data_IF_346247014770
#
_entry.id   IF_346247014770
#
_cell.length_a   1.000
_cell.length_b   1.000
_cell.length_c   1.000
_cell.angle_alpha   90.00
_cell.angle_beta   90.00
_cell.angle_gamma   90.00
#
_symmetry.space_group_name_H-M   'P 1'
#
loop_
_entity.id
_entity.type
_entity.pdbx_description
1 polymer ?
#
# COMPACT_ATOMS: atom_id res chain seq x y z
N UNK A 1 -45.70 -10.56 53.55
CA UNK A 1 -45.73 -12.07 53.77
C UNK A 1 -45.57 -12.55 52.63
N UNK A 2 -44.43 -13.29 52.64
CA UNK A 2 -44.00 -14.82 51.66
C UNK A 2 -44.75 -15.69 52.25
N UNK A 3 -45.23 -16.40 50.33
CA UNK A 3 -44.50 -18.13 50.86
C UNK A 3 -43.98 -18.39 49.17
N UNK A 4 -42.70 -18.61 49.04
CA UNK A 4 -42.22 -20.11 49.33
C UNK A 4 -42.38 -21.07 48.21
N UNK A 5 -41.40 -21.46 47.40
CA UNK A 5 -40.82 -22.08 46.10
C UNK A 5 -41.59 -23.49 46.46
N UNK A 6 -42.36 -23.83 45.08
CA UNK A 6 -42.13 -25.49 44.61
C UNK A 6 -41.64 -25.40 43.17
N UNK A 7 -40.71 -26.49 42.72
CA UNK A 7 -40.28 -26.61 41.87
C UNK A 7 -40.62 -27.39 41.06
N UNK A 8 -40.60 -27.39 39.65
CA UNK A 8 -40.83 -28.24 39.01
C UNK A 8 -40.28 -27.94 37.27
N UNK A 9 -39.66 -29.23 36.97
CA UNK A 9 -39.21 -29.61 35.40
C UNK A 9 -39.11 -28.76 34.47
N UNK A 10 -37.75 -28.78 34.15
CA UNK A 10 -37.22 -28.16 32.62
C UNK A 10 -38.27 -29.14 31.57
N UNK A 11 -38.73 -28.20 30.80
CA UNK A 11 -38.51 -28.97 29.15
C UNK A 11 -38.98 -27.75 28.46
N UNK A 12 -38.34 -27.30 27.70
CA UNK A 12 -38.34 -26.17 26.35
C UNK A 12 -37.33 -25.68 25.39
N UNK A 13 -36.98 -26.16 24.38
CA UNK A 13 -36.79 -25.55 23.51
C UNK A 13 -36.18 -23.78 24.31
N UNK A 14 -35.04 -23.53 23.85
CA UNK A 14 -34.26 -22.52 23.07
C UNK A 14 -32.97 -22.03 23.65
N UNK A 15 -32.19 -21.63 23.02
CA UNK A 15 -30.74 -21.63 22.65
C UNK A 15 -29.49 -22.32 22.55
N UNK A 16 -29.90 -22.72 21.10
CA UNK A 16 -28.09 -23.17 20.55
C UNK A 16 -27.82 -21.70 19.99
N UNK A 17 -27.34 -21.14 20.52
CA UNK A 17 -26.56 -19.77 19.71
C UNK A 17 -26.03 -20.06 18.34
N UNK A 18 -26.15 -20.38 17.05
CA UNK A 18 -25.69 -20.58 15.96
C UNK A 18 -24.57 -19.33 15.86
N UNK A 19 -23.24 -19.31 16.03
CA UNK A 19 -22.56 -18.42 15.76
C UNK A 19 -22.01 -18.46 14.36
N UNK A 20 -22.78 -18.26 13.46
CA UNK A 20 -22.17 -18.36 11.95
C UNK A 20 -20.99 -17.00 11.73
N UNK A 21 -19.80 -17.60 11.24
CA UNK A 21 -19.05 -17.10 10.39
C UNK A 21 -18.25 -17.73 9.41
N UNK A 22 -18.81 -18.69 8.59
CA UNK A 22 -17.75 -19.13 7.66
C UNK A 22 -18.83 -18.67 6.32
N UNK A 23 -18.37 -17.37 5.46
CA UNK A 23 -18.80 -17.01 4.39
C UNK A 23 -17.54 -17.05 3.53
N UNK A 24 -17.62 -18.58 2.75
CA UNK A 24 -16.96 -18.61 1.84
C UNK A 24 -17.52 -17.38 0.57
N UNK A 25 -17.03 -16.68 0.50
CA UNK A 25 -17.24 -16.33 -0.79
C UNK A 25 -16.70 -17.00 -2.40
N UNK A 26 -18.00 -17.97 -2.77
CA UNK A 26 -18.84 -18.24 -3.89
C UNK A 26 -18.92 -17.12 -5.33
N UNK A 27 -18.25 -16.97 -5.98
CA UNK A 27 -18.46 -15.89 -6.67
C UNK A 27 -19.06 -16.67 -7.95
N UNK A 28 -20.18 -16.47 -8.65
CA UNK A 28 -20.68 -17.41 -9.45
C UNK A 28 -20.65 -16.88 -10.49
N UNK A 29 -19.95 -17.63 -11.64
CA UNK A 29 -19.66 -17.07 -13.07
C UNK A 29 -21.00 -18.07 -13.62
N UNK A 30 -22.06 -16.88 -13.86
CA UNK A 30 -22.83 -17.79 -14.79
C UNK A 30 -22.39 -17.86 -16.34
N UNK A 31 -21.97 -18.92 -16.56
CA UNK A 31 -21.99 -19.88 -17.67
C UNK A 31 -22.67 -21.22 -17.85
N UNK A 32 -23.84 -21.10 -18.63
CA UNK A 32 -24.93 -22.17 -18.81
C UNK A 32 -24.19 -23.34 -19.25
N UNK A 33 -25.87 -24.40 -19.16
CA UNK A 33 -25.29 -25.77 -19.15
C UNK A 33 -24.53 -26.83 -18.39
N UNK A 34 -24.78 -27.20 -17.19
CA UNK A 34 -24.68 -28.60 -17.27
C UNK A 34 -25.22 -29.27 -16.04
N UNK A 35 -26.59 -29.81 -15.71
CA UNK A 35 -26.86 -30.69 -14.25
C UNK A 35 -25.86 -31.35 -14.14
N UNK A 36 -24.68 -31.71 -13.14
CA UNK A 36 -24.52 -33.47 -12.90
C UNK A 36 -25.16 -33.87 -11.38
N UNK A 37 -25.64 -34.48 -11.06
CA UNK A 37 -26.05 -35.44 -10.47
C UNK A 37 -24.89 -35.56 -9.34
N UNK A 38 -25.18 -35.18 -7.67
CA UNK A 38 -24.65 -34.98 -6.65
C UNK A 38 -24.56 -36.82 -6.24
N UNK A 39 -23.17 -37.44 -6.59
CA UNK A 39 -23.25 -38.95 -6.21
C UNK A 39 -22.71 -38.52 -4.44
N UNK A 40 -23.58 -39.39 -3.68
CA UNK A 40 -23.08 -39.68 -2.05
C UNK A 40 -21.97 -39.67 -1.55
N UNK A 41 -20.77 -38.64 -1.63
CA UNK A 41 -19.53 -39.05 -0.29
C UNK A 41 -19.95 -40.01 0.52
N UNK A 42 -19.68 -41.21 0.39
CA UNK A 42 -19.26 -42.35 1.76
C UNK A 42 -18.47 -41.76 2.64
N UNK A 43 -18.93 -41.13 3.81
CA UNK A 43 -18.31 -41.05 4.96
C UNK A 43 -17.71 -42.35 5.59
N UNK A 44 -16.44 -42.83 5.22
CA UNK A 44 -15.52 -43.58 5.71
C UNK A 44 -14.75 -43.36 6.83
N UNK A 45 -15.29 -43.54 8.26
CA UNK A 45 -14.59 -43.89 9.57
C UNK A 45 -13.50 -44.10 9.56
N UNK A 46 -12.38 -43.15 9.25
CA UNK A 46 -11.11 -43.91 9.77
C UNK A 46 -10.77 -43.11 11.31
N UNK A 47 -10.65 -44.13 11.64
CA UNK A 47 -10.13 -43.99 13.07
C UNK A 47 -8.08 -43.91 12.37
N UNK A 48 -7.79 -42.40 12.51
CA UNK A 48 -6.22 -42.63 12.68
C UNK A 48 -6.16 -41.78 13.88
N UNK A 49 -5.13 -42.22 14.37
CA UNK A 49 -5.00 -41.45 15.60
C UNK A 49 -4.38 -39.90 15.84
N UNK A 50 -4.85 -39.75 17.02
CA UNK A 50 -4.76 -38.18 17.20
C UNK A 50 -3.41 -37.75 17.32
N UNK A 51 -2.47 -37.86 16.19
CA UNK A 51 -1.19 -37.07 16.40
C UNK A 51 -1.70 -35.21 16.33
N UNK A 52 -1.84 -35.02 17.00
CA UNK A 52 -1.65 -33.22 17.18
C UNK A 52 -0.94 -32.36 16.56
N UNK A 53 -1.91 -31.95 15.16
CA UNK A 53 -1.56 -31.18 14.42
C UNK A 53 -1.47 -29.66 15.45
N UNK A 54 0.06 -29.94 15.87
CA UNK A 54 0.18 -28.30 16.79
C UNK A 54 0.40 -27.35 15.93
N UNK A 55 -0.43 -26.60 15.44
CA UNK A 55 -0.16 -25.51 14.66
C UNK A 55 0.80 -24.57 15.35
N UNK A 56 2.06 -24.28 14.71
CA UNK A 56 2.92 -23.90 15.46
C UNK A 56 2.78 -22.46 15.43
N UNK A 57 2.03 -22.03 16.87
CA UNK A 57 1.75 -20.56 17.04
C UNK A 57 2.89 -19.56 16.84
N UNK A 58 3.61 -19.19 15.76
CA UNK A 58 4.72 -18.48 15.89
C UNK A 58 3.92 -17.15 15.29
N UNK A 59 3.31 -16.15 16.16
CA UNK A 59 3.52 -15.49 16.09
C UNK A 59 4.30 -14.44 15.05
N UNK A 60 4.00 -13.54 14.02
CA UNK A 60 4.55 -13.16 12.90
C UNK A 60 4.83 -11.76 13.86
N UNK A 61 6.41 -11.24 13.95
CA UNK A 61 6.43 -10.44 14.41
C UNK A 61 6.55 -9.05 13.19
N UNK A 62 5.26 -7.65 13.67
CA UNK A 62 5.55 -6.79 12.73
C UNK A 62 5.97 -5.34 13.28
N UNK A 63 6.98 -6.20 14.16
CA UNK A 63 7.97 -4.73 14.53
C UNK A 63 8.18 -3.41 13.51
N UNK A 64 8.81 -4.11 12.53
CA UNK A 64 9.06 -3.24 11.70
C UNK A 64 8.73 -2.46 10.98
N UNK A 65 7.34 -2.91 11.12
CA UNK A 65 6.46 -1.75 10.08
C UNK A 65 5.74 -0.93 11.14
N UNK A 66 6.06 -1.11 12.11
CA UNK A 66 6.00 0.23 13.28
C UNK A 66 6.96 1.17 13.30
N UNK A 67 8.17 0.91 12.73
CA UNK A 67 9.26 2.35 12.38
C UNK A 67 9.23 3.20 11.88
N UNK A 68 8.14 3.04 10.90
CA UNK A 68 7.31 4.16 9.97
C UNK A 68 6.64 5.27 10.88
N UNK A 69 7.58 6.65 10.36
CA UNK A 69 6.74 7.97 10.68
C UNK A 69 5.18 7.76 10.87
N UNK A 70 4.65 8.60 11.26
CA UNK A 70 3.31 8.91 10.79
C UNK A 70 3.84 9.84 9.32
N UNK A 71 4.35 10.72 9.81
CA UNK A 71 4.58 11.99 8.59
C UNK A 71 5.02 10.55 6.62
N UNK A 72 6.03 9.43 6.98
CA UNK A 72 5.83 8.74 5.92
C UNK A 72 4.90 7.72 5.98
N UNK A 73 4.09 7.39 7.02
CA UNK A 73 2.39 7.08 6.29
C UNK A 73 1.66 8.04 5.69
N UNK A 74 1.61 9.24 5.88
CA UNK A 74 0.57 10.78 5.80
C UNK A 74 1.08 10.67 3.95
N UNK A 75 3.01 10.65 3.71
CA UNK A 75 3.42 10.72 2.34
C UNK A 75 2.45 9.61 1.90
N UNK A 76 2.61 8.35 2.26
CA UNK A 76 2.24 7.26 1.42
C UNK A 76 0.89 7.30 0.55
N UNK A 77 0.18 7.49 1.99
CA UNK A 77 -1.42 8.28 1.46
C UNK A 77 -1.42 8.91 0.45
N UNK A 78 -1.06 9.89 0.28
CA UNK A 78 -0.59 11.62 -0.54
C UNK A 78 0.13 10.85 -1.65
N UNK A 79 0.81 10.03 -1.75
CA UNK A 79 1.37 9.68 -3.08
C UNK A 79 0.15 8.47 -3.92
N UNK A 80 -0.17 7.81 -3.08
CA UNK A 80 -1.21 6.72 -3.45
C UNK A 80 -2.43 7.33 -4.23
N UNK A 81 -2.55 8.82 -3.70
CA UNK A 81 -3.59 9.74 -4.06
C UNK A 81 -3.33 10.27 -5.42
N UNK A 82 -1.99 10.69 -5.41
CA UNK A 82 -1.55 11.32 -6.79
C UNK A 82 -1.26 10.52 -7.89
N UNK A 83 -0.91 9.59 -7.43
CA UNK A 83 -0.74 8.32 -8.82
C UNK A 83 -2.54 7.70 -9.16
N UNK A 84 -3.48 8.17 -8.33
CA UNK A 84 -4.25 7.80 -8.82
C UNK A 84 -5.07 8.72 -9.71
N UNK A 85 -4.53 10.37 -9.24
CA UNK A 85 -5.18 11.34 -9.62
C UNK A 85 -4.20 11.44 -11.21
N UNK A 86 -3.17 11.11 -11.05
CA UNK A 86 -2.53 11.31 -12.61
C UNK A 86 -2.92 10.20 -13.86
N UNK A 87 -3.19 9.01 -13.44
CA UNK A 87 -3.84 8.34 -13.82
C UNK A 87 -5.37 8.61 -14.56
N UNK A 88 -6.04 8.88 -13.71
CA UNK A 88 -7.23 9.09 -13.74
C UNK A 88 -7.20 10.27 -15.35
N UNK A 89 -6.31 11.60 -14.85
CA UNK A 89 -6.17 12.65 -15.98
C UNK A 89 -5.61 12.09 -16.95
N UNK A 90 -5.28 10.86 -17.58
CA UNK A 90 -4.62 10.44 -18.57
C UNK A 90 -3.45 9.90 -18.96
N UNK A 91 -2.50 10.16 -17.71
CA UNK A 91 -1.38 10.02 -17.32
C UNK A 91 -1.01 8.48 -16.87
N UNK A 92 -1.96 7.64 -17.96
CA UNK A 92 -1.60 6.03 -17.64
C UNK A 92 -0.69 5.58 -18.46
N UNK A 93 -0.09 4.10 -18.10
CA UNK A 93 0.73 3.51 -19.29
C UNK A 93 0.24 2.38 -18.77
N UNK A 94 0.05 1.35 -19.86
CA UNK A 94 0.07 -0.27 -19.87
C UNK A 94 1.59 -0.65 -19.05
N UNK A 95 1.62 -1.37 -17.83
CA UNK A 95 2.61 -1.94 -17.71
C UNK A 95 2.75 -3.31 -17.83
N UNK A 96 3.66 -4.41 -17.29
CA UNK A 96 4.18 -5.63 -17.05
C UNK A 96 2.37 -6.02 -17.00
N UNK A 97 1.78 -7.15 -17.69
CA UNK A 97 0.37 -7.53 -17.41
C UNK A 97 -0.70 -6.68 -17.48
N UNK A 98 -0.81 -5.47 -18.26
CA UNK A 98 -1.27 -4.68 -18.57
C UNK A 98 -2.03 -3.85 -17.00
N UNK A 99 -0.83 -3.88 -16.16
CA UNK A 99 -1.28 -3.40 -15.03
C UNK A 99 -1.18 -1.73 -15.56
N UNK A 100 -2.25 -1.07 -14.83
CA UNK A 100 -2.11 0.63 -14.85
C UNK A 100 -1.15 0.83 -14.40
N UNK A 101 -0.30 2.23 -14.94
CA UNK A 101 0.81 2.16 -14.21
C UNK A 101 0.90 3.92 -14.85
N UNK A 102 1.77 5.00 -13.80
CA UNK A 102 2.08 6.22 -13.95
C UNK A 102 2.95 6.09 -15.08
N UNK A 103 2.38 6.96 -16.04
CA UNK A 103 3.38 7.69 -17.25
C UNK A 103 4.29 9.04 -16.58
N UNK A 104 5.03 8.93 -15.83
CA UNK A 104 6.02 9.64 -15.08
C UNK A 104 6.70 11.05 -15.97
N UNK A 105 7.28 10.11 -17.10
CA UNK A 105 8.57 11.41 -17.68
C UNK A 105 7.24 11.78 -18.78
N UNK A 106 6.07 11.57 -19.18
CA UNK A 106 5.10 12.16 -20.18
C UNK A 106 4.46 13.68 -19.30
N UNK A 107 4.23 13.13 -17.81
CA UNK A 107 3.55 14.10 -16.96
C UNK A 107 4.67 15.55 -17.19
N UNK A 108 6.22 15.03 -16.62
CA UNK A 108 6.93 15.79 -16.00
C UNK A 108 6.78 16.76 -16.82
N UNK A 109 7.33 16.15 -18.43
CA UNK A 109 7.70 16.93 -19.80
C UNK A 109 6.57 17.80 -20.03
N UNK A 110 4.97 17.41 -20.24
CA UNK A 110 3.71 17.98 -20.49
C UNK A 110 3.23 19.39 -19.76
N UNK A 111 3.90 18.83 -18.31
CA UNK A 111 2.74 19.89 -17.23
C UNK A 111 3.72 20.34 -16.17
N UNK A 112 4.99 19.59 -16.12
CA UNK A 112 5.68 20.32 -15.18
C UNK A 112 7.37 21.76 -15.62
N UNK A 113 7.58 20.79 -16.90
CA UNK A 113 8.63 21.73 -17.68
C UNK A 113 9.84 22.46 -16.70
N UNK A 114 10.17 23.16 -17.72
CA UNK A 114 11.54 23.91 -16.92
C UNK A 114 11.06 25.04 -16.32
N UNK A 115 9.91 25.36 -16.28
CA UNK A 115 9.24 26.78 -14.99
C UNK A 115 9.57 26.50 -13.92
N UNK A 116 8.18 25.09 -13.73
CA UNK A 116 8.42 24.45 -12.71
C UNK A 116 10.02 24.48 -12.39
N UNK A 117 10.39 23.70 -12.67
CA UNK A 117 11.83 23.48 -12.31
C UNK A 117 12.43 24.46 -11.68
N UNK A 118 12.38 26.04 -12.68
CA UNK A 118 13.11 26.82 -12.20
C UNK A 118 12.83 27.38 -10.63
N UNK A 119 11.31 27.36 -10.27
CA UNK A 119 10.69 28.09 -9.33
C UNK A 119 11.21 27.12 -7.87
N UNK A 120 11.14 25.46 -8.14
CA UNK A 120 11.33 24.46 -7.27
C UNK A 120 12.75 24.14 -7.05
N UNK A 121 13.79 24.59 -7.84
CA UNK A 121 15.36 23.97 -7.34
C UNK A 121 15.80 24.98 -6.35
N UNK A 122 15.45 26.02 -5.94
CA UNK A 122 15.46 27.76 -5.51
C UNK A 122 14.85 27.44 -4.04
N UNK A 123 14.09 26.07 -4.04
CA UNK A 123 12.71 26.34 -3.04
C UNK A 123 13.81 25.55 -1.49
N UNK A 124 13.86 26.42 -0.51
CA UNK A 124 14.75 25.83 0.79
C UNK A 124 13.75 24.41 1.31
N UNK A 125 12.54 24.09 1.01
CA UNK A 125 11.12 23.73 1.06
C UNK A 125 12.02 21.98 0.65
N UNK A 126 12.63 22.40 -0.43
CA UNK A 126 13.13 21.11 -1.54
C UNK A 126 14.35 20.57 -1.49
N UNK A 127 15.37 21.51 -1.01
CA UNK A 127 16.51 21.18 -0.43
C UNK A 127 16.67 19.68 -0.45
N UNK A 128 16.07 19.19 0.63
CA UNK A 128 16.58 17.48 0.96
C UNK A 128 16.34 16.75 -0.41
N UNK A 129 15.24 16.55 -1.03
CA UNK A 129 15.41 15.81 -2.37
C UNK A 129 16.21 16.26 -3.61
N UNK A 130 16.64 17.25 -3.71
CA UNK A 130 17.62 18.12 -4.42
C UNK A 130 18.84 17.64 -4.42
N UNK A 131 18.95 17.92 -3.28
CA UNK A 131 20.40 18.13 -3.07
C UNK A 131 21.16 16.91 -2.58
N UNK A 132 20.47 16.35 -1.56
CA UNK A 132 20.69 14.80 -0.78
C UNK A 132 19.88 13.85 -1.01
N UNK A 133 19.43 13.99 -3.11
CA UNK A 133 18.05 12.48 -2.73
C UNK A 133 18.41 11.14 -2.70
N UNK A 134 17.43 10.42 -2.41
CA UNK A 134 17.49 9.03 -1.84
C UNK A 134 18.13 8.05 -2.27
N UNK A 135 18.91 7.24 -1.99
CA UNK A 135 19.57 6.47 -2.60
C UNK A 135 18.86 5.32 -3.90
N UNK A 136 19.27 4.65 -4.76
CA UNK A 136 18.61 3.65 -5.69
C UNK A 136 19.07 2.55 -5.53
N UNK A 137 17.85 1.85 -5.12
CA UNK A 137 17.96 0.38 -4.94
C UNK A 137 18.62 -0.44 -6.67
N UNK A 138 19.23 -1.04 -6.36
CA UNK A 138 19.72 -1.75 -7.77
C UNK A 138 20.02 -2.50 -7.30
N UNK A 139 20.42 -3.96 -8.29
CA UNK A 139 21.18 -5.57 -8.76
C UNK A 139 22.45 -5.01 -8.98
N UNK A 140 23.26 -6.01 -8.10
CA UNK A 140 24.55 -5.84 -7.91
C UNK A 140 24.94 -7.10 -9.09
N UNK A 141 25.64 -6.98 -9.61
CA UNK A 141 26.36 -8.03 -10.42
C UNK A 141 26.46 -9.75 -10.02
N UNK A 142 26.54 -9.80 -8.42
CA UNK A 142 25.80 -11.01 -8.25
C UNK A 142 24.57 -11.25 -8.13
N UNK A 143 23.24 -10.79 -8.49
CA UNK A 143 22.39 -10.69 -8.05
C UNK A 143 21.87 -10.57 -6.64
N UNK A 144 22.54 -9.48 -5.96
CA UNK A 144 22.20 -9.31 -4.85
C UNK A 144 21.41 -7.83 -4.46
N UNK A 145 20.60 -7.42 -3.35
CA UNK A 145 20.23 -6.19 -3.26
C UNK A 145 21.20 -5.26 -2.68
N UNK A 146 21.51 -4.15 -3.65
CA UNK A 146 22.71 -3.20 -3.33
C UNK A 146 21.99 -1.85 -3.33
N UNK A 147 22.67 -0.30 -2.85
CA UNK A 147 22.42 0.68 -2.88
C UNK A 147 23.08 1.84 -3.61
N UNK A 148 23.10 2.27 -4.42
CA UNK A 148 24.12 3.46 -5.24
C UNK A 148 23.66 5.12 -4.90
N UNK A 149 24.45 5.73 -4.49
CA UNK A 149 24.59 6.98 -4.31
C UNK A 149 23.43 7.80 -5.57
N UNK A 150 22.46 8.94 -5.17
CA UNK A 150 22.12 9.67 -6.20
C UNK A 150 23.13 11.14 -6.19
N UNK A 151 23.34 11.68 -7.22
CA UNK A 151 23.90 12.51 -7.30
C UNK A 151 22.61 13.84 -7.31
N UNK A 152 22.78 15.40 -6.75
CA UNK A 152 22.19 15.92 -7.03
C UNK A 152 21.02 16.07 -8.01
N UNK A 153 19.54 16.68 -7.93
CA UNK A 153 18.80 16.19 -8.67
C UNK A 153 19.06 18.01 -10.29
N UNK A 154 19.30 17.74 -11.10
CA UNK A 154 19.23 18.92 -11.89
C UNK A 154 17.95 19.02 -12.96
N UNK A 155 17.12 17.86 -12.85
CA UNK A 155 15.61 18.72 -13.73
C UNK A 155 14.46 18.15 -13.46
N UNK A 156 12.92 18.52 -13.74
CA UNK A 156 11.88 18.15 -13.32
C UNK A 156 11.61 16.29 -13.31
N UNK A 157 12.75 15.55 -14.20
CA UNK A 157 12.27 14.18 -14.66
C UNK A 157 13.03 13.47 -13.11
N UNK A 158 14.41 13.82 -12.76
CA UNK A 158 15.08 13.77 -11.87
C UNK A 158 14.37 13.94 -10.42
N UNK A 159 13.56 15.34 -10.47
CA UNK A 159 12.56 15.58 -9.03
C UNK A 159 11.75 14.89 -8.88
N UNK A 160 10.75 14.14 -10.07
CA UNK A 160 9.80 12.88 -9.86
C UNK A 160 10.61 11.53 -10.04
N UNK A 161 11.62 11.04 -10.55
CA UNK A 161 12.23 10.34 -10.51
C UNK A 161 12.98 10.36 -8.45
N UNK A 162 13.25 11.35 -8.02
CA UNK A 162 13.67 11.04 -6.52
C UNK A 162 12.33 11.03 -5.38
N UNK A 163 11.06 11.79 -5.66
CA UNK A 163 9.85 11.65 -4.84
C UNK A 163 9.73 10.41 -5.02
N UNK A 164 9.85 9.35 -6.31
CA UNK A 164 9.24 7.96 -6.88
C UNK A 164 10.32 7.15 -5.76
N UNK A 165 11.54 7.91 -5.56
CA UNK A 165 12.51 6.79 -5.04
C UNK A 165 11.99 7.59 -3.14
N UNK A 166 11.93 7.85 -2.53
CA UNK A 166 11.40 8.64 -1.20
C UNK A 166 10.24 7.45 -1.38
N UNK A 167 8.95 7.00 -1.66
CA UNK A 167 8.39 5.93 -1.93
C UNK A 167 8.40 4.82 -1.49
N UNK A 168 9.36 4.49 -2.48
CA UNK A 168 10.18 3.12 -2.75
C UNK A 168 11.13 2.78 -1.45
N UNK A 169 11.84 3.90 -1.03
CA UNK A 169 12.47 3.51 0.68
C UNK A 169 11.77 3.32 1.51
N UNK A 170 10.54 3.80 1.59
CA UNK A 170 10.04 4.18 2.54
C UNK A 170 9.31 2.72 2.69
N UNK A 171 8.90 1.79 2.38
CA UNK A 171 8.98 0.22 3.14
C UNK A 171 9.53 -0.68 2.28
N UNK A 172 10.40 -0.27 1.62
CA UNK A 172 11.18 -1.60 1.18
C UNK A 172 12.29 -2.07 2.02
N UNK A 173 12.62 -1.24 3.34
CA UNK A 173 12.86 -2.08 4.31
C UNK A 173 14.98 -1.80 4.66
N UNK A 174 15.71 -1.83 3.22
CA UNK A 174 17.02 -1.90 3.18
C UNK A 174 17.60 -0.59 3.67
N UNK A 175 17.17 0.14 4.17
CA UNK A 175 16.98 1.42 5.36
C UNK A 175 17.41 0.70 7.51
N UNK A 176 17.13 -0.60 6.66
CA UNK A 176 17.67 -1.44 8.16
C UNK A 176 19.00 -0.94 8.53
N UNK A 177 18.88 -0.14 9.46
CA UNK A 177 20.68 0.54 9.98
C UNK A 177 20.81 1.75 8.90
N UNK A 178 19.52 2.81 8.48
CA UNK A 178 20.38 4.16 8.32
C UNK A 178 19.40 5.01 9.15
N UNK A 179 20.59 5.62 10.15
CA UNK A 179 20.39 5.86 11.20
C UNK A 179 19.82 7.16 11.56
N UNK A 180 19.59 8.10 10.73
CA UNK A 180 19.43 9.06 10.23
C UNK A 180 17.71 9.55 10.00
N UNK A 181 16.98 9.36 11.03
CA UNK A 181 15.43 9.76 11.15
C UNK A 181 15.45 10.91 11.18
N UNK A 182 16.20 12.33 11.54
CA UNK A 182 16.14 13.67 10.62
C UNK A 182 16.16 13.95 9.55
N UNK A 183 17.12 13.26 8.75
CA UNK A 183 17.09 13.15 7.16
C UNK A 183 15.98 12.68 6.89
N UNK A 184 15.42 11.27 6.94
CA UNK A 184 14.55 10.86 6.54
C UNK A 184 12.85 11.95 6.82
N UNK A 185 12.80 12.48 8.22
CA UNK A 185 11.64 13.54 7.76
C UNK A 185 11.92 14.68 7.21
N UNK A 186 13.36 14.99 6.72
CA UNK A 186 13.43 16.07 5.75
C UNK A 186 13.30 15.60 4.39
N UNK A 187 13.26 14.59 3.79
CA UNK A 187 12.87 13.70 2.89
C UNK A 187 11.30 13.95 2.79
N UNK A 188 10.52 13.37 3.82
CA UNK A 188 9.44 13.34 3.87
C UNK A 188 8.09 14.69 3.46
N UNK A 189 8.86 15.72 4.09
CA UNK A 189 8.81 17.09 4.43
C UNK A 189 8.62 17.86 3.22
N UNK A 190 9.94 17.24 2.34
CA UNK A 190 10.32 17.78 1.17
C UNK A 190 9.90 17.61 -0.06
N UNK A 191 9.24 15.94 -0.04
CA UNK A 191 8.44 14.98 -0.98
C UNK A 191 7.10 15.44 -0.67
N UNK A 192 6.51 16.00 0.35
CA UNK A 192 4.75 16.54 0.48
C UNK A 192 4.74 18.24 -0.06
N UNK A 193 5.71 18.74 0.37
CA UNK A 193 5.84 20.12 -0.35
C UNK A 193 6.25 19.85 -2.02
N UNK A 194 6.82 19.37 -2.37
CA UNK A 194 6.91 18.97 -3.85
C UNK A 194 5.14 18.26 -4.66
N UNK A 195 4.77 17.86 -3.69
CA UNK A 195 3.66 17.31 -4.45
C UNK A 195 2.73 18.66 -3.82
N UNK A 196 2.58 19.66 -3.23
CA UNK A 196 1.58 20.49 -3.23
C UNK A 196 1.91 21.36 -4.09
N UNK A 197 3.41 21.37 -4.94
CA UNK A 197 3.75 22.41 -5.65
C UNK A 197 2.94 21.90 -7.13
N UNK A 198 2.96 20.38 -6.95
CA UNK A 198 2.24 19.77 -8.10
C UNK A 198 1.14 19.74 -8.33
N UNK A 199 0.18 19.95 -7.41
CA UNK A 199 -0.86 19.95 -6.87
C UNK A 199 -1.51 21.24 -7.38
N UNK A 200 -0.81 22.23 -7.05
CA UNK A 200 -1.10 24.13 -7.56
C UNK A 200 -0.57 24.20 -9.22
N UNK A 201 0.16 23.36 -9.89
CA UNK A 201 0.53 23.80 -11.24
C UNK A 201 -0.56 22.80 -12.06
N UNK A 202 -1.34 21.60 -11.42
CA UNK A 202 -2.29 21.01 -12.80
C UNK A 202 -3.85 21.32 -11.48
N UNK A 203 -4.75 21.93 -12.22
CA UNK A 203 -6.04 21.99 -11.71
C UNK A 203 -6.81 20.81 -12.13
N UNK A 204 -6.64 20.28 -12.89
CA UNK A 204 -7.10 18.80 -13.05
C UNK A 204 -6.77 17.84 -12.39
N UNK A 205 -5.39 17.36 -12.04
CA UNK A 205 -4.73 16.86 -11.25
C UNK A 205 -5.12 17.19 -10.01
N UNK A 206 -5.04 18.60 -9.59
CA UNK A 206 -6.12 18.45 -8.40
C UNK A 206 -7.20 18.29 -8.14
N UNK A 207 -7.81 18.83 -9.05
CA UNK A 207 -9.79 18.57 -9.05
C UNK A 207 -9.79 16.79 -8.49
N UNK A 208 -8.76 15.72 -9.51
CA UNK A 208 -8.79 14.69 -9.19
C UNK A 208 -8.98 14.09 -7.68
N UNK A 209 -7.55 14.85 -7.53
CA UNK A 209 -6.49 14.25 -6.37
C UNK A 209 -7.51 14.46 -4.94
N UNK A 210 -8.53 15.93 -5.32
CA UNK A 210 -9.37 16.57 -3.95
C UNK A 210 -10.65 15.79 -3.69
N UNK A 211 -10.67 14.95 -4.94
CA UNK A 211 -12.02 14.40 -4.95
C UNK A 211 -13.18 15.19 -5.27
N UNK A 212 -13.15 16.30 -6.20
CA UNK A 212 -14.02 17.89 -6.44
C UNK A 212 -14.06 17.71 -7.62
N UNK A 213 -14.86 16.42 -8.92
CA UNK A 213 -14.98 16.28 -10.28
C UNK A 213 -16.56 15.79 -9.72
#
# INVERSE_FOLDING_TARGET
RAPRKQAGHTSASDQCEITSNMSCYAGAIHTGRSVIPVTQVYCRRTRSNAEDLVLNDQKIDYSKIDEVTEDGVRLFKVLMRLEFALKDAGYVVAGQRQAAEVQWDRYANEKLGSVFWNEIKEATSAAALIETPPKRQVVDQGGNLAWEEAGAVKSVQELVGALRRVRNNLFHGGKSGDPDAERNAKLYAASLYIIDQILREDDIVQTIFTGQY
#
